data_IF_642639658848
#
_entry.id   IF_642639658848
#
_cell.length_a   1.000
_cell.length_b   1.000
_cell.length_c   1.000
_cell.angle_alpha   90.00
_cell.angle_beta   90.00
_cell.angle_gamma   90.00
#
_symmetry.space_group_name_H-M   'P 1'
#
loop_
_entity.id
_entity.type
_entity.pdbx_description
1 polymer ?
#
# COMPACT_ATOMS: atom_id res chain seq x y z
N UNK A 1 10.85 -11.28 5.83
CA UNK A 1 10.11 -10.71 6.29
C UNK A 1 8.61 -10.51 5.96
N UNK A 2 7.13 -10.96 5.81
CA UNK A 2 6.37 -10.07 5.65
C UNK A 2 5.48 -9.17 6.35
N UNK A 3 5.24 -8.22 6.16
CA UNK A 3 4.23 -7.20 6.94
C UNK A 3 2.74 -7.18 6.47
N UNK A 4 2.04 -7.43 7.66
CA UNK A 4 0.41 -7.39 7.40
C UNK A 4 0.11 -5.84 6.90
N UNK A 5 -0.75 -5.74 5.80
CA UNK A 5 -1.33 -4.28 5.06
C UNK A 5 -2.82 -4.14 5.56
N UNK A 6 -3.13 -3.07 5.74
CA UNK A 6 -4.67 -3.12 6.37
C UNK A 6 -4.70 -1.55 5.10
N UNK A 7 -6.11 -1.48 4.93
CA UNK A 7 -6.25 -0.01 4.97
C UNK A 7 -7.05 0.74 5.70
N UNK A 8 -7.65 1.49 5.25
CA UNK A 8 -8.18 2.44 6.25
C UNK A 8 -9.39 1.80 6.70
N UNK A 9 -9.98 0.66 6.34
CA UNK A 9 -11.23 0.12 7.07
C UNK A 9 -11.41 -1.26 7.48
N UNK A 10 -9.65 -1.14 7.94
CA UNK A 10 -9.29 -1.81 8.31
C UNK A 10 -9.37 -3.48 7.70
N UNK A 11 -9.38 -3.36 6.49
CA UNK A 11 -9.45 -4.87 5.64
C UNK A 11 -8.24 -4.90 5.40
N UNK A 12 -8.01 -6.44 5.87
CA UNK A 12 -6.68 -6.98 5.18
C UNK A 12 -6.26 -6.84 3.22
N UNK A 13 -5.38 -5.97 2.95
CA UNK A 13 -5.33 -6.11 1.08
C UNK A 13 -4.19 -7.42 1.03
N UNK A 14 -3.01 -7.08 1.39
CA UNK A 14 -1.84 -8.41 0.91
C UNK A 14 -0.89 -8.09 1.28
N UNK A 15 -0.27 -8.72 2.01
CA UNK A 15 1.01 -8.69 2.59
C UNK A 15 2.12 -8.22 1.84
N UNK A 16 2.86 -7.36 2.31
CA UNK A 16 4.33 -6.27 1.38
C UNK A 16 5.67 -7.12 2.84
N UNK A 17 6.58 -6.70 1.84
CA UNK A 17 7.97 -7.26 2.06
C UNK A 17 8.50 -5.67 2.87
N UNK A 18 8.66 -5.84 3.85
CA UNK A 18 10.03 -4.82 4.72
C UNK A 18 10.04 -3.91 4.36
N UNK A 19 10.99 -3.84 3.09
CA UNK A 19 11.49 -2.64 2.13
C UNK A 19 10.49 -1.66 1.98
N UNK A 20 9.32 -2.41 1.32
CA UNK A 20 8.11 -1.56 0.90
C UNK A 20 7.25 -1.10 2.02
N UNK A 21 6.84 -1.84 3.42
CA UNK A 21 6.81 -1.08 4.42
C UNK A 21 7.36 0.27 4.57
N UNK A 22 8.91 0.20 4.85
CA UNK A 22 10.11 1.23 5.13
C UNK A 22 9.54 2.42 4.59
N UNK A 23 9.34 2.11 2.95
CA UNK A 23 9.33 3.29 1.70
C UNK A 23 8.09 3.82 2.27
N UNK A 24 6.77 3.02 2.28
CA UNK A 24 5.45 3.76 2.50
C UNK A 24 5.73 4.59 4.06
N UNK A 25 5.76 3.69 5.05
CA UNK A 25 6.41 5.08 5.98
C UNK A 25 7.14 6.07 5.82
N UNK A 26 8.39 6.01 5.02
CA UNK A 26 9.18 7.12 4.85
C UNK A 26 8.04 8.60 4.46
N UNK A 27 7.59 7.60 2.91
CA UNK A 27 6.64 8.95 2.48
C UNK A 27 5.21 9.04 3.38
N UNK A 28 5.15 8.37 4.41
CA UNK A 28 4.23 9.13 4.78
C UNK A 28 2.85 8.65 4.44
N UNK A 29 2.67 7.34 3.48
CA UNK A 29 1.68 6.97 2.93
C UNK A 29 1.02 5.86 3.48
N UNK A 30 1.72 5.22 4.54
CA UNK A 30 1.09 4.13 5.24
C UNK A 30 1.51 4.64 7.09
N UNK A 31 0.93 4.16 8.26
CA UNK A 31 0.90 4.09 9.26
C UNK A 31 1.13 3.49 10.19
N UNK A 32 1.82 2.50 10.98
CA UNK A 32 2.15 1.50 11.82
C UNK A 32 0.75 2.04 12.79
N UNK A 33 -0.04 0.36 12.84
CA UNK A 33 -1.28 0.14 13.67
C UNK A 33 -0.63 -0.81 14.95
N UNK A 34 0.28 -2.34 14.50
CA UNK A 34 0.76 -2.40 15.70
C UNK A 34 1.80 -3.02 15.34
N UNK A 35 2.60 -3.79 16.41
CA UNK A 35 4.06 -3.73 16.40
C UNK A 35 4.09 -5.09 15.97
N UNK A 36 3.32 -6.28 16.91
CA UNK A 36 3.46 -7.77 16.42
C UNK A 36 2.13 -8.35 16.38
N UNK A 37 1.79 -8.80 15.09
CA UNK A 37 2.18 -8.79 14.12
C UNK A 37 2.91 -7.74 13.85
N UNK A 38 3.57 -7.56 12.85
CA UNK A 38 4.28 -6.07 12.19
C UNK A 38 3.20 -5.46 11.13
N UNK A 39 2.09 -4.82 11.15
CA UNK A 39 1.47 -3.87 10.55
C UNK A 39 1.05 -2.83 10.63
N UNK A 40 0.82 -2.61 8.79
CA UNK A 40 0.73 -1.06 8.91
C UNK A 40 -0.35 -0.93 7.52
N UNK A 41 -1.06 0.60 8.27
CA UNK A 41 -2.50 0.67 7.53
C UNK A 41 -1.84 1.80 6.38
N UNK A 42 -2.39 1.54 5.21
CA UNK A 42 -2.15 2.58 3.98
C UNK A 42 -3.08 3.38 4.25
N UNK A 43 -2.88 4.76 4.01
CA UNK A 43 -4.04 6.24 4.01
C UNK A 43 -4.30 6.40 2.52
N UNK A 44 -3.32 6.27 1.65
CA UNK A 44 -3.91 6.58 0.11
C UNK A 44 -3.95 5.10 -0.98
N UNK A 45 -5.48 5.11 -0.80
CA UNK A 45 -5.89 4.02 -1.46
C UNK A 45 -5.85 4.44 -3.12
N UNK A 46 -6.59 5.75 -3.62
CA UNK A 46 -7.15 6.41 -4.91
C UNK A 46 -6.11 6.30 -5.31
N UNK A 47 -6.59 6.15 -6.84
CA UNK A 47 -5.12 6.78 -7.93
C UNK A 47 -4.66 7.82 -7.47
N UNK A 48 -5.76 9.04 -7.78
CA UNK A 48 -5.62 10.60 -7.51
C UNK A 48 -4.15 10.75 -6.37
N UNK A 49 -4.59 10.13 -5.21
CA UNK A 49 -3.05 10.05 -4.54
C UNK A 49 -1.64 9.11 -4.31
N UNK A 50 -1.93 8.66 -5.86
CA UNK A 50 -0.78 7.50 -6.21
C UNK A 50 -0.52 7.97 -7.21
N UNK A 51 1.59 8.53 -7.34
CA UNK A 51 2.17 8.40 -8.29
C UNK A 51 2.29 7.09 -8.84
N UNK A 52 1.67 7.39 -10.19
CA UNK A 52 1.54 5.57 -10.75
C UNK A 52 2.97 5.11 -11.49
N UNK A 53 3.73 4.37 -11.09
CA UNK A 53 4.87 4.21 -11.84
C UNK A 53 4.76 3.26 -13.25
N UNK A 54 4.69 3.87 -14.06
CA UNK A 54 4.45 3.46 -15.47
C UNK A 54 5.96 2.62 -15.25
N UNK A 55 5.45 0.92 -15.23
CA UNK A 55 6.60 0.26 -16.17
C UNK A 55 6.28 0.10 -17.26
N UNK A 56 7.38 -0.15 -18.18
CA UNK A 56 7.26 -0.35 -20.03
C UNK A 56 6.45 -1.62 -20.10
N UNK A 57 6.31 -2.47 -19.35
CA UNK A 57 5.70 -3.82 -19.49
C UNK A 57 4.09 -3.22 -19.62
N UNK A 58 3.30 -3.00 -20.78
CA UNK A 58 2.08 -2.84 -20.60
C UNK A 58 1.23 -3.21 -20.41
N UNK A 59 0.52 -3.15 -19.25
CA UNK A 59 -0.78 -3.56 -18.19
C UNK A 59 -0.79 -2.11 -17.67
N UNK A 60 -1.45 -1.02 -18.55
CA UNK A 60 -2.61 -0.13 -17.66
C UNK A 60 -3.67 -1.38 -17.35
N UNK A 61 -3.78 -0.99 -15.69
CA UNK A 61 -4.97 -1.36 -15.15
C UNK A 61 -5.59 -0.17 -15.00
N UNK A 62 -6.88 0.07 -16.20
CA UNK A 62 -7.66 0.72 -16.07
C UNK A 62 -9.06 0.11 -15.45
N UNK A 63 -9.18 0.35 -14.31
CA UNK A 63 -10.08 -0.11 -13.56
C UNK A 63 -10.90 1.17 -12.64
N UNK A 64 -11.08 1.99 -13.35
CA UNK A 64 -12.21 2.88 -12.75
C UNK A 64 -13.21 3.14 -14.10
N UNK A 65 -14.09 2.33 -14.28
CA UNK A 65 -15.31 3.24 -15.19
C UNK A 65 -16.43 1.58 -14.48
N UNK A 66 -17.29 2.81 -13.84
CA UNK A 66 -18.65 2.82 -13.36
C UNK A 66 -18.69 1.43 -11.80
#
# INVERSE_FOLDING_TARGET
>A
MAVIVLDINKSVLRPCSEKRARLLLERKRAVVDIIEPFTICILDRTLEDCNIQSNANGIGVDHARN
#
